data_IF_247662431083
#
_entry.id   IF_247662431083
#
_cell.length_a   1.000
_cell.length_b   1.000
_cell.length_c   1.000
_cell.angle_alpha   90.00
_cell.angle_beta   90.00
_cell.angle_gamma   90.00
#
_symmetry.space_group_name_H-M   'P 1'
#
loop_
_entity.id
_entity.type
_entity.pdbx_description
1 polymer ?
#
# COMPACT_ATOMS: atom_id res chain seq x y z
N UNK A 1 7.42 -10.70 7.20
CA UNK A 1 8.61 -10.37 6.60
C UNK A 1 8.72 -9.36 6.21
N UNK A 2 7.82 -8.61 5.79
CA UNK A 2 8.14 -7.23 5.76
C UNK A 2 7.31 -6.04 6.60
N UNK A 3 6.01 -6.11 6.83
CA UNK A 3 5.00 -5.78 7.52
C UNK A 3 4.58 -6.41 8.87
N UNK A 4 4.82 -7.00 8.54
CA UNK A 4 4.71 -8.00 10.33
C UNK A 4 2.91 -8.84 10.06
N UNK A 5 2.63 -8.57 9.31
CA UNK A 5 0.76 -8.52 8.93
C UNK A 5 0.66 -9.50 7.63
N UNK A 6 0.09 -10.57 8.41
CA UNK A 6 -1.01 -11.53 7.09
C UNK A 6 -2.29 -11.22 6.24
N UNK A 7 -2.38 -10.71 5.34
CA UNK A 7 -3.75 -10.92 4.57
C UNK A 7 -4.42 -11.77 4.47
N UNK A 8 -4.03 -13.34 4.88
CA UNK A 8 -4.83 -14.25 4.64
C UNK A 8 -4.68 -14.76 3.35
N UNK A 9 -3.67 -14.43 2.56
CA UNK A 9 -3.97 -14.49 0.84
C UNK A 9 -3.87 -15.60 0.31
N UNK A 10 -4.06 -16.77 1.08
CA UNK A 10 -3.88 -18.26 0.30
C UNK A 10 -5.32 -18.64 0.80
N UNK A 11 -6.30 -17.83 1.94
CA UNK A 11 -7.35 -18.47 2.31
C UNK A 11 -8.77 -18.04 1.07
N UNK A 12 -8.60 -19.16 -0.08
CA UNK A 12 -9.43 -19.02 -0.84
C UNK A 12 -11.51 -19.37 -0.23
N UNK A 13 -11.30 -19.16 0.98
CA UNK A 13 -12.70 -19.00 1.33
C UNK A 13 -13.04 -17.48 1.64
N UNK A 14 -12.21 -16.83 1.89
CA UNK A 14 -12.11 -15.35 2.62
C UNK A 14 -12.42 -14.88 1.09
N UNK A 15 -13.02 -13.41 1.72
CA UNK A 15 -13.46 -12.08 0.51
C UNK A 15 -11.80 -11.60 0.41
N UNK A 16 -11.52 -11.22 -1.08
CA UNK A 16 -9.94 -10.87 -1.00
C UNK A 16 -9.73 -9.55 -0.30
N UNK A 17 -8.64 -9.12 0.33
CA UNK A 17 -8.32 -8.14 1.17
C UNK A 17 -8.26 -6.78 0.12
N UNK A 18 -8.96 -5.82 0.97
CA UNK A 18 -9.32 -4.37 -0.27
C UNK A 18 -7.82 -4.08 -0.21
N UNK A 19 -6.76 -3.88 0.17
CA UNK A 19 -5.33 -3.71 0.60
C UNK A 19 -4.82 -4.22 -0.98
N UNK A 20 -5.18 -5.55 -0.99
CA UNK A 20 -4.67 -6.71 -2.13
C UNK A 20 -5.38 -5.99 -3.47
N UNK A 21 -6.48 -6.09 -2.92
CA UNK A 21 -7.59 -5.49 -4.80
C UNK A 21 -7.19 -3.90 -4.94
N UNK A 22 -6.80 -3.12 -4.17
CA UNK A 22 -6.45 -1.80 -4.53
C UNK A 22 -4.76 -1.78 -5.14
N UNK A 23 -4.22 -2.93 -4.36
CA UNK A 23 -2.31 -2.82 -5.06
C UNK A 23 -2.89 -3.14 -6.33
N UNK A 24 -3.14 -4.34 -6.36
CA UNK A 24 -3.14 -5.08 -7.95
C UNK A 24 -4.13 -3.97 -8.97
N UNK A 25 -4.90 -3.50 -8.44
CA UNK A 25 -5.40 -2.43 -9.49
C UNK A 25 -4.44 -1.48 -9.95
N UNK A 26 -3.70 -0.70 -8.63
CA UNK A 26 -2.83 0.16 -9.23
C UNK A 26 -1.31 -0.08 -9.79
N UNK A 27 -1.20 -1.70 -9.30
CA UNK A 27 -0.08 -2.20 -9.93
C UNK A 27 -0.43 -2.45 -11.96
N UNK A 28 -2.00 -3.01 -12.00
CA UNK A 28 -2.45 -3.38 -13.51
C UNK A 28 -2.38 -1.69 -14.30
N UNK A 29 -2.85 -0.84 -13.73
CA UNK A 29 -2.93 -0.05 -14.70
C UNK A 29 -1.45 1.03 -14.58
N UNK A 30 -0.54 0.61 -13.74
CA UNK A 30 1.23 1.28 -13.60
C UNK A 30 1.28 0.31 -14.92
N UNK A 31 1.34 -0.84 -14.64
CA UNK A 31 2.17 -1.49 -16.11
C UNK A 31 1.71 -1.69 -17.62
N UNK A 32 -0.01 -1.19 -17.23
CA UNK A 32 -0.57 -0.76 -18.74
C UNK A 32 0.01 0.84 -19.06
N UNK A 33 0.44 1.39 -18.32
CA UNK A 33 1.13 2.78 -18.91
C UNK A 33 2.35 2.36 -19.49
N UNK A 34 3.06 1.30 -19.51
CA UNK A 34 4.36 0.44 -20.15
C UNK A 34 3.95 0.05 -21.40
N UNK A 35 2.65 -0.16 -21.81
CA UNK A 35 1.93 -0.87 -22.63
C UNK A 35 1.60 0.53 -23.97
N UNK A 36 1.41 1.27 -23.25
CA UNK A 36 0.62 2.39 -23.66
C UNK A 36 1.43 2.89 -24.63
N UNK A 37 1.72 2.65 -26.10
CA UNK A 37 2.53 3.53 -27.62
C UNK A 37 2.67 4.46 -27.52
N UNK A 38 1.88 5.46 -26.82
CA UNK A 38 1.97 7.09 -26.20
C UNK A 38 1.62 7.55 -25.19
N UNK A 39 3.31 8.42 -24.61
CA UNK A 39 3.42 8.31 -22.89
C UNK A 39 2.17 10.04 -23.08
N UNK A 40 2.25 10.27 -24.11
CA UNK A 40 0.99 11.38 -24.14
C UNK A 40 -0.60 11.30 -23.50
N UNK A 41 -0.70 10.17 -23.69
CA UNK A 41 -1.78 9.36 -23.38
C UNK A 41 -2.54 9.18 -22.15
N UNK A 42 -1.97 8.10 -21.34
CA UNK A 42 -2.01 8.67 -19.86
C UNK A 42 -1.67 9.78 -19.42
N UNK A 43 -0.77 10.68 -19.55
CA UNK A 43 -0.69 11.88 -19.18
C UNK A 43 -1.99 12.84 -19.32
N UNK A 44 -2.86 13.14 -20.05
CA UNK A 44 -3.78 13.50 -20.55
C UNK A 44 -4.46 12.98 -19.56
N UNK A 45 -4.72 11.68 -19.73
CA UNK A 45 -5.97 10.92 -18.71
C UNK A 45 -5.72 11.31 -17.48
N UNK A 46 -4.60 11.43 -17.14
CA UNK A 46 -4.62 11.54 -15.35
C UNK A 46 -4.69 13.04 -15.55
N UNK A 47 -4.36 13.81 -16.50
CA UNK A 47 -4.70 15.64 -15.86
C UNK A 47 -6.56 15.82 -15.66
N UNK A 48 -6.39 14.79 -16.81
CA UNK A 48 -8.41 15.28 -17.13
C UNK A 48 -9.06 14.06 -15.88
N UNK A 49 -8.16 13.63 -14.85
CA UNK A 49 -8.24 12.19 -13.81
C UNK A 49 -9.81 11.47 -14.85
N UNK A 50 -9.37 10.69 -15.54
CA UNK A 50 -10.83 10.25 -16.05
C UNK A 50 -10.43 8.58 -16.25
N UNK A 51 -11.40 7.81 -16.48
CA UNK A 51 -10.67 6.29 -17.20
C UNK A 51 -10.40 5.82 -15.85
N UNK A 52 -8.96 4.83 -16.53
CA UNK A 52 -7.97 3.98 -15.70
C UNK A 52 -6.84 4.99 -14.87
N UNK A 53 -7.06 6.03 -15.26
CA UNK A 53 -6.37 7.05 -14.54
C UNK A 53 -6.73 7.59 -12.99
N UNK A 54 -7.99 7.57 -12.86
CA UNK A 54 -9.17 8.04 -11.80
C UNK A 54 -9.00 7.38 -11.03
N UNK A 55 -9.23 5.69 -11.36
CA UNK A 55 -9.32 4.04 -10.81
C UNK A 55 -7.69 4.16 -9.65
N UNK A 56 -6.80 4.11 -10.72
CA UNK A 56 -5.99 4.71 -10.13
C UNK A 56 -5.38 5.39 -9.00
N UNK A 57 -6.35 6.44 -9.02
CA UNK A 57 -5.80 7.15 -8.35
C UNK A 57 -6.96 7.13 -6.82
N UNK A 58 -8.07 6.35 -7.24
CA UNK A 58 -8.95 5.57 -5.66
C UNK A 58 -8.31 4.51 -5.18
N UNK A 59 -7.50 3.82 -6.14
CA UNK A 59 -6.87 2.58 -6.09
C UNK A 59 -5.64 3.16 -4.96
N UNK A 60 -4.63 3.94 -5.28
CA UNK A 60 -3.43 4.64 -4.61
C UNK A 60 -3.76 5.24 -3.36
N UNK A 61 -4.96 5.61 -3.31
CA UNK A 61 -5.92 6.31 -2.26
C UNK A 61 -6.17 5.36 -0.79
N UNK A 62 -6.61 4.52 -1.08
CA UNK A 62 -7.16 3.47 -0.48
C UNK A 62 -6.03 2.50 0.39
N UNK A 63 -4.62 2.58 -0.95
CA UNK A 63 -3.31 1.66 -0.39
C UNK A 63 -2.67 2.75 1.08
N UNK A 64 -2.86 3.82 0.77
CA UNK A 64 -1.98 4.65 1.57
C UNK A 64 -2.94 5.01 2.86
N UNK A 65 -4.23 4.76 2.90
CA UNK A 65 -4.69 4.71 4.16
C UNK A 65 -4.70 3.42 5.01
N UNK A 66 -4.84 2.24 4.16
CA UNK A 66 -4.30 1.16 5.04
C UNK A 66 -3.50 1.00 5.16
N UNK A 67 -2.23 1.00 4.33
CA UNK A 67 -1.05 1.03 4.84
C UNK A 67 -0.96 2.12 6.15
N UNK A 68 -1.19 3.08 5.90
CA UNK A 68 -1.32 3.83 7.50
C UNK A 68 -1.60 3.68 8.76
N UNK A 69 -2.93 2.85 8.64
CA UNK A 69 -3.56 2.14 9.71
C UNK A 69 -2.48 1.02 10.28
N UNK A 70 -1.91 0.10 9.18
CA UNK A 70 -0.99 -0.85 9.53
C UNK A 70 -0.01 -0.62 10.31
N UNK A 71 0.32 1.06 9.84
CA UNK A 71 2.04 1.40 10.71
C UNK A 71 1.28 1.90 12.12
N UNK A 72 0.27 2.79 12.13
CA UNK A 72 -0.48 2.93 13.58
C UNK A 72 -0.86 2.54 14.06
N UNK A 73 -1.20 1.00 14.03
CA UNK A 73 -1.44 -0.02 14.62
C UNK A 73 -0.17 -0.61 15.22
N UNK A 74 0.40 -0.88 14.15
CA UNK A 74 2.01 -1.36 14.77
C UNK A 74 3.15 -0.22 15.84
N UNK A 75 2.91 1.00 15.59
CA UNK A 75 3.47 2.33 16.53
C UNK A 75 3.15 1.78 17.70
N UNK A 76 1.21 1.94 18.11
CA UNK A 76 1.14 1.78 19.15
C UNK A 76 1.25 0.45 19.72
N UNK A 77 1.32 -0.57 19.47
CA UNK A 77 1.80 -2.10 19.55
C UNK A 77 3.13 -2.16 19.73
N UNK A 78 3.66 -1.47 19.61
CA UNK A 78 5.52 -1.42 20.26
C UNK A 78 5.81 -0.10 21.51
N UNK A 79 4.35 0.72 21.35
CA UNK A 79 4.70 1.99 22.93
C UNK A 79 3.76 0.84 23.97
N UNK A 80 3.30 -0.14 23.84
CA UNK A 80 2.37 -0.62 25.15
C UNK A 80 3.16 -1.76 25.59
N UNK A 81 4.26 -2.33 25.38
CA UNK A 81 4.82 -3.28 25.75
C UNK A 81 6.34 -4.01 24.91
N UNK A 82 6.80 -4.47 26.22
CA UNK A 82 8.31 -5.30 25.93
C UNK A 82 8.45 -6.03 25.10
N UNK A 83 9.31 -6.58 24.09
CA UNK A 83 10.06 -8.10 23.60
C UNK A 83 10.67 -7.72 22.04
N UNK A 84 11.71 -8.31 22.49
CA UNK A 84 12.75 -8.46 21.79
C UNK A 84 12.29 -9.40 19.87
N UNK A 85 10.81 -10.11 20.58
CA UNK A 85 9.95 -10.27 19.28
C UNK A 85 10.03 -9.40 18.93
N UNK A 86 9.54 -8.35 19.00
CA UNK A 86 8.63 -6.88 18.12
C UNK A 86 9.45 -6.28 17.00
N UNK A 87 10.85 -7.23 17.16
CA UNK A 87 11.89 -6.86 16.19
C UNK A 87 11.55 -7.45 14.97
N UNK A 88 11.05 -8.50 14.70
CA UNK A 88 11.24 -9.66 13.68
C UNK A 88 11.29 -9.32 12.19
N UNK A 89 10.24 -8.22 12.06
CA UNK A 89 10.09 -7.64 10.19
C UNK A 89 10.66 -6.04 10.55
N UNK A 90 10.80 -5.93 9.31
CA UNK A 90 11.00 -4.74 8.30
C UNK A 90 10.38 -3.39 9.24
N UNK A 91 9.09 -3.32 8.99
CA UNK A 91 8.48 -2.13 9.47
C UNK A 91 8.85 -2.19 10.85
N UNK A 92 9.03 -2.94 11.61
CA UNK A 92 9.53 -2.32 13.03
C UNK A 92 10.82 -2.40 13.30
N UNK A 93 11.75 -2.60 12.32
CA UNK A 93 12.77 -2.28 12.74
C UNK A 93 13.22 -0.83 11.41
N UNK A 94 12.11 -0.26 11.11
CA UNK A 94 12.09 1.25 10.40
C UNK A 94 11.16 2.37 11.48
N UNK A 95 10.09 1.80 12.04
CA UNK A 95 9.85 2.64 13.05
C UNK A 95 10.53 2.86 14.40
N UNK A 96 11.17 1.47 14.83
CA UNK A 96 12.81 1.49 15.65
C UNK A 96 13.63 2.43 15.24
N UNK A 97 14.00 2.85 14.14
CA UNK A 97 15.14 3.43 13.33
C UNK A 97 14.87 5.11 13.53
N UNK A 98 13.32 5.42 13.35
CA UNK A 98 12.77 6.93 13.54
C UNK A 98 12.52 7.00 12.43
N UNK A 99 12.46 6.26 11.16
CA UNK A 99 11.66 6.65 10.11
C UNK A 99 10.00 6.40 10.03
N UNK A 100 8.77 7.38 10.32
CA UNK A 100 7.96 7.56 10.58
C UNK A 100 7.67 7.46 8.91
N UNK A 101 6.48 7.19 8.38
CA UNK A 101 6.53 7.22 7.61
C UNK A 101 5.04 8.72 6.99
N UNK A 102 6.14 9.74 7.48
CA UNK A 102 5.92 11.47 7.12
C UNK A 102 6.11 11.99 6.22
N UNK A 103 6.24 11.69 4.72
CA UNK A 103 6.18 11.92 3.43
C UNK A 103 6.13 10.95 2.22
N UNK A 104 4.87 11.10 1.76
CA UNK A 104 4.82 10.66 0.03
C UNK A 104 3.46 12.32 0.12
N UNK A 105 3.90 13.33 0.21
CA UNK A 105 2.56 13.73 -0.58
C UNK A 105 2.65 13.96 -2.04
#
# INVERSE_FOLDING_TARGET
VSLGWDPDCLDLTRPVNPLVEAFDTAAEISARRATEPVYAIWKVKRVLNVGSERKLKEAIKTVHVLVSEIVRAKKKSLEIGTGEEAKQDLLSRFLAAGHDCEAVR
#
